data_IF_564317303694
#
_entry.id   IF_564317303694
#
_cell.length_a   1.000
_cell.length_b   1.000
_cell.length_c   1.000
_cell.angle_alpha   90.00
_cell.angle_beta   90.00
_cell.angle_gamma   90.00
#
_symmetry.space_group_name_H-M   'P 1'
#
loop_
_entity.id
_entity.type
_entity.pdbx_description
1 polymer ?
#
# COMPACT_ATOMS: atom_id res chain seq x y z
N UNK A 1 -12.20 11.10 -10.87
CA UNK A 1 -12.63 9.75 -10.31
C UNK A 1 -13.51 9.94 -9.71
N UNK A 2 -14.62 9.18 -9.73
CA UNK A 2 -16.04 9.18 -8.94
C UNK A 2 -15.74 9.08 -8.28
N UNK A 3 -16.49 9.07 -6.85
CA UNK A 3 -15.86 8.37 -5.33
C UNK A 3 -17.59 7.29 -5.61
N UNK A 4 -17.13 5.83 -5.27
CA UNK A 4 -18.25 4.72 -5.17
C UNK A 4 -19.38 4.89 -4.31
N UNK A 5 -20.39 5.39 -4.37
CA UNK A 5 -21.70 5.33 -3.08
C UNK A 5 -21.41 3.80 -2.56
N UNK A 6 -20.93 3.65 -1.90
CA UNK A 6 -20.54 2.04 -1.10
C UNK A 6 -22.12 1.73 -0.69
N UNK A 7 -22.63 2.49 0.19
CA UNK A 7 -24.42 1.92 0.78
C UNK A 7 -24.78 1.42 -0.80
N UNK A 8 -25.25 2.14 -1.94
CA UNK A 8 -26.03 1.93 -2.69
C UNK A 8 -25.35 0.90 -3.93
N UNK A 9 -23.54 0.50 -3.57
CA UNK A 9 -23.54 -0.50 -4.61
C UNK A 9 -23.25 -1.97 -4.27
N UNK A 10 -23.43 -2.90 -4.81
CA UNK A 10 -23.61 -4.71 -4.81
C UNK A 10 -21.96 -4.63 -4.24
N UNK A 11 -21.97 -6.09 -3.33
CA UNK A 11 -20.73 -6.43 -3.41
C UNK A 11 -19.38 -6.90 -3.76
N UNK A 12 -19.92 -7.37 -5.20
CA UNK A 12 -19.00 -7.05 -6.06
C UNK A 12 -18.33 -6.00 -6.53
N UNK A 13 -19.26 -5.28 -6.74
CA UNK A 13 -18.80 -3.81 -7.23
C UNK A 13 -18.01 -3.01 -6.28
N UNK A 14 -18.03 -3.21 -5.03
CA UNK A 14 -17.52 -3.07 -3.89
C UNK A 14 -15.77 -3.78 -4.18
N UNK A 15 -15.61 -4.70 -4.30
CA UNK A 15 -14.75 -5.89 -4.43
C UNK A 15 -13.66 -5.41 -5.60
N UNK A 16 -14.63 -5.35 -7.18
CA UNK A 16 -13.37 -4.52 -7.93
C UNK A 16 -12.95 -3.32 -7.83
N UNK A 17 -13.86 -2.42 -7.06
CA UNK A 17 -13.18 -0.75 -6.62
C UNK A 17 -11.89 -0.86 -5.47
N UNK A 18 -12.43 -1.91 -4.70
CA UNK A 18 -11.14 -1.85 -3.57
C UNK A 18 -9.64 -2.67 -4.62
N UNK A 19 -10.19 -3.43 -5.10
CA UNK A 19 -9.28 -4.41 -6.37
C UNK A 19 -7.97 -3.36 -7.01
N UNK A 20 -9.34 -2.24 -7.58
CA UNK A 20 -8.53 -1.46 -8.22
C UNK A 20 -7.78 -0.16 -7.16
N UNK A 21 -8.18 -0.20 -6.34
CA UNK A 21 -7.47 1.06 -5.29
C UNK A 21 -6.13 -0.06 -4.64
N UNK A 22 -6.31 -0.83 -4.58
CA UNK A 22 -5.26 -1.78 -4.18
C UNK A 22 -3.86 -1.89 -5.19
N UNK A 23 -4.34 -2.35 -6.63
CA UNK A 23 -3.23 -1.89 -7.38
C UNK A 23 -2.62 -0.78 -7.26
N UNK A 24 -3.53 0.45 -7.46
CA UNK A 24 -2.64 2.03 -7.31
C UNK A 24 -1.58 2.06 -6.11
N UNK A 25 -2.00 1.62 -4.93
CA UNK A 25 -1.47 1.51 -3.86
C UNK A 25 -0.15 0.47 -3.90
N UNK A 26 -0.02 -0.59 -4.61
CA UNK A 26 0.93 -1.43 -4.96
C UNK A 26 1.81 -1.03 -6.23
N UNK A 27 1.57 0.52 -6.91
CA UNK A 27 2.57 1.01 -7.68
C UNK A 27 3.34 2.26 -6.79
N UNK A 28 2.30 2.36 -5.51
CA UNK A 28 3.07 3.60 -4.63
C UNK A 28 3.95 3.38 -4.08
N UNK A 29 3.64 2.27 -3.31
CA UNK A 29 4.21 1.81 -2.24
C UNK A 29 5.47 0.95 -3.07
N UNK A 30 6.23 0.35 -3.99
CA UNK A 30 7.09 0.06 -5.04
C UNK A 30 7.69 1.36 -5.31
N UNK A 31 7.80 2.27 -4.88
CA UNK A 31 8.29 3.68 -5.29
C UNK A 31 9.04 4.54 -3.62
N UNK A 32 8.33 3.92 -2.59
CA UNK A 32 8.68 3.70 -1.72
C UNK A 32 10.04 3.11 -1.06
N UNK A 33 11.02 3.60 -0.22
CA UNK A 33 12.42 3.30 0.11
C UNK A 33 12.29 2.06 0.87
N UNK A 34 11.32 2.12 1.75
CA UNK A 34 10.71 0.48 2.82
C UNK A 34 10.43 -0.75 2.00
N UNK A 35 9.47 -0.29 0.94
CA UNK A 35 8.87 -1.49 0.00
C UNK A 35 9.78 -1.79 -0.95
N UNK A 36 10.60 -0.66 -1.68
CA UNK A 36 12.03 -1.12 -2.58
C UNK A 36 12.36 -2.01 -2.22
N UNK A 37 12.91 -1.91 -0.73
CA UNK A 37 14.03 -3.50 0.01
C UNK A 37 13.36 -5.06 0.27
N UNK A 38 11.88 -4.33 1.14
CA UNK A 38 11.16 -5.55 1.01
C UNK A 38 11.02 -5.99 -0.10
N UNK A 39 10.10 -5.76 -1.18
CA UNK A 39 10.25 -6.00 -2.54
C UNK A 39 11.18 -7.16 -3.31
N UNK A 40 12.02 -6.15 -3.21
CA UNK A 40 13.95 -6.88 -3.87
C UNK A 40 14.15 -7.86 -2.78
N UNK A 41 14.15 -7.88 -1.36
CA UNK A 41 14.44 -8.87 -0.90
C UNK A 41 13.29 -10.77 -0.87
N UNK A 42 12.04 -10.16 -0.85
CA UNK A 42 11.38 -11.02 -1.69
C UNK A 42 10.81 -11.58 -2.78
N UNK A 43 11.78 -10.91 -3.73
CA UNK A 43 11.33 -11.42 -5.19
C UNK A 43 9.74 -10.78 -5.80
N UNK A 44 9.56 -9.54 -4.64
CA UNK A 44 8.25 -9.56 -5.40
C UNK A 44 7.86 -8.54 -6.39
N UNK A 45 7.29 -9.02 -7.26
CA UNK A 45 6.84 -8.02 -8.89
C UNK A 45 5.67 -7.62 -8.68
N UNK A 46 5.15 -6.42 -8.31
CA UNK A 46 3.78 -6.12 -8.06
C UNK A 46 3.04 -5.79 -9.55
N UNK A 47 3.78 -5.83 -10.42
CA UNK A 47 3.37 -6.44 -12.12
C UNK A 47 2.40 -8.25 -12.25
N UNK A 48 3.01 -8.63 -11.40
CA UNK A 48 2.40 -10.10 -11.08
C UNK A 48 1.67 -10.70 -10.27
N UNK A 49 0.61 -9.18 -9.71
CA UNK A 49 -0.50 -9.44 -8.47
C UNK A 49 -1.33 -8.91 -9.23
N UNK A 50 -2.34 -9.71 -9.55
CA UNK A 50 -3.56 -9.56 -10.45
C UNK A 50 -4.73 -9.88 -9.51
N UNK A 51 -4.82 -10.12 -8.29
CA UNK A 51 -6.04 -10.57 -8.23
C UNK A 51 -5.35 -10.62 -5.70
N UNK A 52 -6.30 -10.68 -4.95
CA UNK A 52 -6.27 -10.75 -4.18
C UNK A 52 -6.10 -12.00 -3.38
N UNK A 53 -5.93 -13.02 -4.12
CA UNK A 53 -5.06 -14.54 -3.72
C UNK A 53 -3.44 -13.91 -4.20
N UNK A 54 -3.18 -13.66 -4.58
CA UNK A 54 -1.54 -12.94 -5.66
C UNK A 54 -1.15 -11.77 -4.12
N UNK A 55 -2.19 -10.61 -4.03
CA UNK A 55 -1.78 -10.19 -2.76
C UNK A 55 -1.13 -10.23 -1.54
N UNK A 56 -1.64 -11.91 -0.97
CA UNK A 56 -1.35 -12.53 0.10
C UNK A 56 -0.41 -13.11 0.36
N UNK A 57 0.61 -12.56 -1.54
CA UNK A 57 2.12 -12.90 -1.34
C UNK A 57 3.04 -11.74 -0.76
N UNK A 58 3.14 -10.60 -0.63
CA UNK A 58 3.29 -9.57 0.08
C UNK A 58 3.45 -9.88 1.58
N UNK A 59 4.83 -9.56 1.95
CA UNK A 59 4.69 -9.64 3.98
C UNK A 59 4.02 -8.60 4.46
N UNK A 60 3.47 -9.24 5.58
CA UNK A 60 3.10 -7.95 6.39
C UNK A 60 4.15 -7.18 7.23
N UNK A 61 3.45 -5.70 7.18
CA UNK A 61 4.15 -4.51 7.25
C UNK A 61 4.49 -4.84 9.27
N UNK A 62 5.50 -4.96 10.17
CA UNK A 62 5.43 -5.31 11.13
C UNK A 62 5.60 -3.65 12.05
N UNK A 63 5.51 -3.79 13.32
CA UNK A 63 5.81 -2.32 14.53
C UNK A 63 6.87 -2.26 14.10
N UNK A 64 7.79 -3.47 14.22
CA UNK A 64 9.25 -3.09 13.88
C UNK A 64 9.99 -2.64 12.62
N UNK A 65 9.27 -2.53 11.88
CA UNK A 65 9.38 -1.86 9.94
C UNK A 65 9.18 -0.43 10.63
N UNK A 66 7.96 -0.52 11.07
CA UNK A 66 7.50 1.29 11.07
C UNK A 66 8.69 1.62 12.44
N UNK A 67 8.97 1.49 13.59
CA UNK A 67 9.81 1.96 14.37
C UNK A 67 11.17 2.36 13.96
N UNK A 68 12.01 1.35 13.14
CA UNK A 68 13.28 1.60 13.13
C UNK A 68 13.45 2.70 12.15
N UNK A 69 12.61 2.53 11.07
CA UNK A 69 13.09 3.68 9.77
C UNK A 69 11.43 4.25 8.83
N UNK A 70 11.09 4.89 10.04
CA UNK A 70 9.41 4.93 9.55
C UNK A 70 9.46 6.23 8.60
N UNK A 71 10.49 7.26 8.76
CA UNK A 71 10.54 8.11 7.06
C UNK A 71 10.40 7.28 5.79
N UNK A 72 10.89 5.71 5.53
CA UNK A 72 11.59 5.45 4.55
C UNK A 72 10.07 4.86 4.00
N UNK A 73 8.54 4.77 4.49
CA UNK A 73 7.38 4.47 4.18
C UNK A 73 6.92 5.70 2.93
N UNK A 74 7.57 6.66 3.58
CA UNK A 74 6.52 7.84 2.95
C UNK A 74 7.02 7.89 1.47
N UNK A 75 5.77 8.06 0.61
CA UNK A 75 5.87 8.56 -0.23
C UNK A 75 6.26 9.96 -0.87
N UNK A 76 5.80 10.65 -0.07
CA UNK A 76 6.48 12.34 -0.28
C UNK A 76 7.28 12.63 0.64
N UNK A 77 7.87 13.47 -0.17
CA UNK A 77 9.11 14.52 0.76
C UNK A 77 8.46 15.21 2.05
N UNK A 78 9.77 15.12 3.31
CA UNK A 78 8.92 15.09 4.21
C UNK A 78 8.32 16.83 4.19
N UNK A 79 9.03 17.62 3.74
CA UNK A 79 8.46 18.85 3.27
C UNK A 79 7.43 19.25 3.10
N UNK A 80 6.45 18.31 2.37
CA UNK A 80 5.29 18.11 2.59
C UNK A 80 4.29 17.57 3.34
N UNK A 81 5.11 17.33 4.70
CA UNK A 81 4.17 16.63 5.60
C UNK A 81 3.66 17.63 6.60
N UNK A 82 2.19 17.74 6.41
CA UNK A 82 1.97 18.83 7.58
C UNK A 82 1.54 18.60 8.66
N UNK A 83 1.67 17.80 9.28
CA UNK A 83 1.65 17.40 11.09
C UNK A 83 2.66 15.63 11.10
N UNK A 84 3.02 15.38 12.45
CA UNK A 84 3.60 14.31 12.73
C UNK A 84 2.71 14.26 13.87
N UNK A 85 2.32 12.73 14.12
CA UNK A 85 2.34 12.29 15.27
C UNK A 85 2.99 10.85 15.83
N UNK A 86 3.17 11.06 17.23
CA UNK A 86 3.82 9.67 17.10
C UNK A 86 3.43 9.05 19.00
N UNK A 87 3.44 7.49 18.19
CA UNK A 87 2.77 6.35 19.43
C UNK A 87 4.16 6.10 20.43
N UNK A 88 4.03 6.38 21.81
CA UNK A 88 5.40 5.83 22.82
C UNK A 88 5.27 4.14 22.71
#
# INVERSE_FOLDING_TARGET
>A
MKRLDFEKSSWKKVQEWQWLQVKKLLFRAEKTKFYQRLFKRFGINVRKIKNFQDFSQIPETTEDDLRNNPYDFLFYPQEKIWRIFTTT
#
